data_IF_994086605204
#
_entry.id   IF_994086605204
#
_cell.length_a   1.000
_cell.length_b   1.000
_cell.length_c   1.000
_cell.angle_alpha   90.00
_cell.angle_beta   90.00
_cell.angle_gamma   90.00
#
_symmetry.space_group_name_H-M   'P 1'
#
loop_
_entity.id
_entity.type
_entity.pdbx_description
1 polymer ?
#
# COMPACT_ATOMS: atom_id res chain seq x y z
N UNK A 1 -10.25 2.59 -3.00
CA UNK A 1 -9.61 3.60 -2.87
C UNK A 1 -10.64 4.42 -4.44
N UNK A 2 -10.94 5.92 -4.52
CA UNK A 2 -12.17 5.91 -5.74
C UNK A 2 -10.55 7.33 -6.51
N UNK A 3 -10.37 7.03 -7.59
CA UNK A 3 -9.17 8.49 -8.37
C UNK A 3 -10.55 9.15 -8.87
N UNK A 4 -10.20 10.17 -9.36
CA UNK A 4 -11.15 11.51 -10.04
C UNK A 4 -10.43 11.96 -10.42
N UNK A 5 -9.65 12.24 -11.65
CA UNK A 5 -8.52 13.13 -12.87
C UNK A 5 -9.42 13.42 -14.16
N UNK A 6 -9.66 15.01 -14.98
CA UNK A 6 -9.51 14.73 -16.28
C UNK A 6 -8.42 15.08 -16.86
N UNK A 7 -7.37 15.00 -16.36
CA UNK A 7 -5.93 14.96 -16.75
C UNK A 7 -6.12 13.92 -18.02
N UNK A 8 -6.12 14.57 -19.21
CA UNK A 8 -5.72 13.80 -20.31
C UNK A 8 -4.64 12.39 -21.04
N UNK A 9 -3.55 13.45 -19.91
CA UNK A 9 -2.39 12.38 -20.29
C UNK A 9 -2.29 11.08 -19.28
N UNK A 10 -3.14 11.43 -18.25
CA UNK A 10 -3.78 10.06 -17.23
C UNK A 10 -3.09 10.76 -16.06
N UNK A 11 -2.89 9.30 -14.62
CA UNK A 11 -2.45 9.29 -13.92
C UNK A 11 -1.81 7.84 -13.40
N UNK A 12 -1.39 7.59 -12.35
CA UNK A 12 -0.79 7.12 -11.44
C UNK A 12 -1.23 6.95 -10.06
N UNK A 13 -0.65 5.62 -9.56
CA UNK A 13 -0.76 5.42 -8.14
C UNK A 13 0.49 4.70 -7.32
N UNK A 14 1.12 4.88 -6.52
CA UNK A 14 1.81 4.78 -6.24
C UNK A 14 1.45 4.15 -4.32
N UNK A 15 2.21 3.27 -3.39
CA UNK A 15 1.99 2.89 -2.50
C UNK A 15 3.42 2.74 -1.38
N UNK A 16 3.54 3.27 -0.43
CA UNK A 16 4.54 3.67 0.24
C UNK A 16 4.39 3.38 1.88
N UNK A 17 5.24 2.81 2.47
CA UNK A 17 5.44 2.45 4.41
C UNK A 17 5.88 4.03 4.73
N UNK A 18 5.47 4.93 5.43
CA UNK A 18 5.65 5.67 6.30
C UNK A 18 7.10 5.05 7.07
N UNK A 19 7.36 4.26 7.44
CA UNK A 19 8.45 3.44 8.55
C UNK A 19 8.77 2.24 7.60
N UNK A 20 9.87 1.53 7.94
CA UNK A 20 10.41 0.68 7.76
C UNK A 20 10.31 -0.55 8.44
N UNK A 21 9.34 -0.25 9.41
CA UNK A 21 8.82 -1.48 10.70
C UNK A 21 7.67 -0.77 10.82
N UNK A 22 6.57 -1.59 11.48
CA UNK A 22 5.89 -1.78 12.14
C UNK A 22 6.40 -1.53 13.79
N UNK A 23 5.54 -0.68 14.60
CA UNK A 23 5.77 -0.54 15.94
C UNK A 23 4.86 -0.87 16.53
N UNK A 24 5.28 -1.29 18.00
CA UNK A 24 4.44 -2.04 19.30
C UNK A 24 3.42 -0.49 19.76
N UNK A 25 2.18 -0.84 19.99
CA UNK A 25 1.35 0.04 20.90
C UNK A 25 1.91 0.41 22.06
N UNK A 26 2.41 -0.58 22.82
CA UNK A 26 2.94 -0.32 23.79
C UNK A 26 4.10 0.47 24.62
N UNK A 27 4.64 1.67 24.85
CA UNK A 27 5.49 1.62 25.14
C UNK A 27 6.87 0.87 25.54
N UNK A 28 6.09 -0.52 25.92
CA UNK A 28 7.50 -0.81 27.01
C UNK A 28 7.80 -1.80 26.21
N UNK A 29 7.24 -2.45 24.94
CA UNK A 29 7.68 -3.43 24.36
C UNK A 29 8.03 -2.89 22.79
N UNK A 30 9.53 -3.60 22.77
CA UNK A 30 10.25 -2.80 21.44
C UNK A 30 10.58 -3.84 20.56
N UNK A 31 9.91 -4.40 20.64
CA UNK A 31 10.03 -5.54 19.09
C UNK A 31 9.24 -4.96 18.10
N UNK A 32 9.47 -5.19 16.76
CA UNK A 32 8.86 -4.77 15.67
C UNK A 32 9.18 -5.83 15.02
N UNK A 33 7.65 -5.26 13.62
CA UNK A 33 7.58 -6.38 12.32
C UNK A 33 7.90 -5.38 10.96
N UNK A 34 9.31 -6.43 10.61
CA UNK A 34 9.07 -5.23 9.52
C UNK A 34 8.40 -5.33 8.37
N UNK A 35 8.24 -3.89 8.26
CA UNK A 35 7.61 -3.68 6.58
C UNK A 35 7.22 -4.81 5.68
N UNK A 36 8.70 -5.07 4.99
CA UNK A 36 8.65 -6.21 4.07
C UNK A 36 7.97 -7.31 4.17
N UNK A 37 7.47 -7.55 5.74
CA UNK A 37 6.74 -8.31 6.22
C UNK A 37 4.86 -8.60 5.67
N UNK A 38 4.50 -7.42 5.03
CA UNK A 38 3.60 -6.52 4.38
C UNK A 38 3.75 -6.52 3.15
N UNK A 39 2.68 -8.09 2.79
CA UNK A 39 2.58 -7.61 0.73
C UNK A 39 1.58 -6.99 0.49
N UNK A 40 1.40 -6.93 -0.53
CA UNK A 40 0.24 -5.81 -1.15
C UNK A 40 0.21 -6.97 -2.57
N UNK A 41 -1.22 -6.85 -3.40
CA UNK A 41 -1.23 -7.02 -4.76
C UNK A 41 -2.90 -5.91 -5.10
N UNK A 42 -2.72 -6.09 -6.54
CA UNK A 42 -3.99 -5.60 -7.08
C UNK A 42 -5.34 -7.03 -6.73
N UNK A 43 -5.94 -6.10 -6.15
CA UNK A 43 -7.64 -7.09 -5.56
C UNK A 43 -7.99 -7.88 -7.08
N UNK A 44 -7.83 -8.79 -6.78
CA UNK A 44 -8.27 -9.98 -7.86
C UNK A 44 -7.54 -10.98 -8.93
N UNK A 45 -6.27 -10.03 -8.56
CA UNK A 45 -5.30 -10.60 -9.21
C UNK A 45 -5.06 -12.04 -8.96
N UNK A 46 -5.44 -13.10 -9.58
CA UNK A 46 -4.58 -14.44 -9.30
C UNK A 46 -3.41 -14.67 -10.02
N UNK A 47 -2.65 -14.07 -10.35
CA UNK A 47 -1.21 -13.73 -10.41
C UNK A 47 -0.49 -12.37 -10.24
N UNK A 48 0.28 -12.09 -9.61
CA UNK A 48 1.82 -12.97 -8.54
C UNK A 48 1.12 -13.21 -7.26
N UNK A 49 2.44 -13.66 -6.99
CA UNK A 49 2.63 -13.48 -5.44
C UNK A 49 2.36 -11.81 -4.62
N UNK A 50 2.09 -12.22 -3.30
CA UNK A 50 2.59 -10.83 -2.56
C UNK A 50 3.94 -9.87 -2.71
N UNK A 51 3.78 -8.77 -3.52
CA UNK A 51 4.87 -8.25 -3.23
C UNK A 51 5.02 -7.15 -1.67
N UNK A 52 6.51 -7.61 -1.31
CA UNK A 52 6.72 -6.98 -0.07
C UNK A 52 6.46 -5.45 -0.23
N UNK A 53 5.82 -4.90 0.51
CA UNK A 53 6.30 -3.28 1.02
C UNK A 53 7.00 -2.90 1.32
N UNK A 54 7.23 -1.32 0.93
CA UNK A 54 9.04 -0.79 1.43
C UNK A 54 8.58 0.76 1.81
N UNK A 55 9.57 1.07 2.54
CA UNK A 55 9.33 2.93 2.13
C UNK A 55 9.47 3.55 0.90
N UNK A 56 9.93 2.74 0.15
CA UNK A 56 10.05 3.21 -1.42
C UNK A 56 8.77 3.04 -1.93
N UNK A 57 8.26 4.10 -2.78
CA UNK A 57 6.89 4.10 -3.65
C UNK A 57 6.67 3.06 -4.65
N UNK A 58 5.87 2.19 -4.32
CA UNK A 58 5.59 0.79 -5.24
C UNK A 58 4.51 1.23 -6.42
N UNK A 59 4.68 1.40 -7.15
CA UNK A 59 3.61 1.52 -8.71
C UNK A 59 2.15 0.55 -8.52
N UNK A 60 1.19 0.93 -7.71
CA UNK A 60 -0.19 0.05 -7.60
C UNK A 60 -1.08 0.16 -8.96
N UNK A 61 -1.42 1.22 -8.99
CA UNK A 61 -2.04 1.74 -10.57
C UNK A 61 -0.80 3.06 -11.65
N UNK A 62 -1.69 2.10 -13.23
CA UNK A 62 -1.31 3.12 -13.81
C UNK A 62 -2.52 3.31 -15.04
N UNK A 63 -2.71 4.64 -15.25
CA UNK A 63 -4.09 5.38 -16.23
C UNK A 63 -3.18 5.98 -17.42
N UNK A 64 -3.56 5.91 -18.48
CA UNK A 64 -2.92 6.63 -19.76
C UNK A 64 -3.73 7.79 -20.05
N UNK A 65 -5.09 7.80 -19.61
CA UNK A 65 -5.95 8.56 -19.63
C UNK A 65 -6.78 9.35 -18.69
N UNK A 66 -7.63 10.06 -18.83
CA UNK A 66 -8.51 10.85 -17.71
C UNK A 66 -9.37 9.72 -17.12
N UNK A 67 -9.92 9.88 -15.96
CA UNK A 67 -10.79 8.84 -15.13
C UNK A 67 -11.88 8.48 -16.01
N UNK A 68 -12.60 7.69 -15.64
CA UNK A 68 -14.50 7.75 -16.22
C UNK A 68 -14.78 8.64 -15.15
N UNK A 69 -16.07 9.32 -15.50
CA UNK A 69 -17.14 10.78 -14.92
C UNK A 69 -17.09 10.26 -13.62
N UNK A 70 -17.28 9.39 -13.26
CA UNK A 70 -17.46 8.85 -11.52
C UNK A 70 -16.21 8.50 -10.76
N UNK A 71 -15.13 8.35 -11.58
CA UNK A 71 -13.77 7.91 -11.21
C UNK A 71 -13.68 6.74 -11.38
N UNK A 72 -12.34 6.48 -11.38
CA UNK A 72 -11.56 4.58 -10.91
C UNK A 72 -11.76 4.42 -9.55
N UNK A 73 -12.46 3.29 -9.59
CA UNK A 73 -12.04 2.04 -8.26
C UNK A 73 -10.97 1.42 -8.46
N UNK A 74 -10.02 1.77 -7.51
CA UNK A 74 -9.07 1.30 -7.33
C UNK A 74 -8.84 0.38 -5.86
N UNK A 75 -8.86 -0.62 -5.85
CA UNK A 75 -8.59 -1.80 -4.58
C UNK A 75 -7.26 -2.97 -4.66
N UNK A 76 -6.81 -2.79 -3.49
CA UNK A 76 -5.51 -3.35 -3.50
C UNK A 76 -5.95 -5.04 -1.89
N UNK A 77 -5.73 -5.97 -2.06
CA UNK A 77 -5.43 -6.90 -1.05
C UNK A 77 -4.24 -6.93 -0.06
N UNK A 78 -4.22 -6.63 0.69
CA UNK A 78 -2.97 -6.99 1.51
C UNK A 78 -2.92 -8.80 2.58
N UNK A 79 -1.57 -8.53 3.19
CA UNK A 79 -1.58 -9.93 3.66
C UNK A 79 -0.13 -9.59 4.32
N UNK A 80 -0.39 -9.76 5.66
CA UNK A 80 0.80 -9.91 6.58
C UNK A 80 1.52 -11.43 7.17
N UNK A 81 2.94 -11.49 7.06
CA UNK A 81 3.13 -12.56 7.91
C UNK A 81 3.95 -12.18 8.95
N UNK A 82 3.09 -12.40 9.87
CA UNK A 82 4.09 -12.06 11.85
C UNK A 82 4.82 -13.27 11.96
N UNK A 83 5.65 -12.39 12.71
CA UNK A 83 7.05 -12.80 12.98
C UNK A 83 6.82 -12.89 14.71
N UNK A 84 7.79 -14.73 14.93
CA UNK A 84 7.57 -14.11 16.48
C UNK A 84 8.20 -13.22 17.63
N UNK A 85 7.23 -12.58 17.94
CA UNK A 85 7.12 -10.83 18.71
C UNK A 85 6.41 -11.48 19.29
N UNK A 86 6.13 -10.55 20.67
CA UNK A 86 5.57 -10.59 22.30
C UNK A 86 4.35 -10.02 21.36
N UNK A 87 2.84 -10.99 22.23
CA UNK A 87 1.34 -10.01 21.99
C UNK A 87 1.27 -8.77 22.41
N UNK A 88 0.72 -7.78 21.25
CA UNK A 88 0.76 -6.65 21.03
C UNK A 88 0.45 -6.13 20.13
N UNK A 89 -0.53 -4.54 19.80
CA UNK A 89 -0.78 -4.11 18.74
C UNK A 89 0.41 -3.42 17.51
N UNK A 90 0.92 -3.99 16.94
CA UNK A 90 1.95 -3.02 15.43
C UNK A 90 0.90 -2.60 15.05
N UNK A 91 2.03 -1.29 14.65
CA UNK A 91 1.34 -0.07 14.10
C UNK A 91 2.00 0.20 12.34
N UNK A 92 1.86 0.40 11.33
CA UNK A 92 2.22 1.56 10.54
C UNK A 92 1.24 2.38 9.75
N UNK A 93 1.67 3.08 9.05
CA UNK A 93 0.90 3.83 7.69
C UNK A 93 1.16 3.80 6.72
N UNK A 94 0.54 3.60 5.36
CA UNK A 94 0.61 3.13 4.29
C UNK A 94 0.08 4.14 3.72
N UNK A 95 0.75 5.24 2.65
CA UNK A 95 0.57 5.81 2.10
C UNK A 95 0.24 6.12 0.75
N UNK A 96 -0.57 6.52 0.07
CA UNK A 96 -1.28 6.37 -1.42
C UNK A 96 -0.59 8.26 -2.13
N UNK A 97 -0.10 7.57 -3.09
CA UNK A 97 0.41 8.90 -3.71
C UNK A 97 -0.37 9.04 -5.12
N UNK A 98 -1.51 9.60 -5.36
CA UNK A 98 -1.91 9.90 -6.76
C UNK A 98 -1.23 10.94 -7.18
N UNK A 99 -0.96 10.76 -8.93
CA UNK A 99 -0.22 12.20 -9.19
C UNK A 99 -1.34 11.67 -11.00
N UNK A 100 -1.54 13.50 -11.25
CA UNK A 100 -1.86 13.27 -12.78
C UNK A 100 -0.51 13.76 -13.59
N UNK A 101 -0.66 12.88 -14.71
CA UNK A 101 0.54 12.88 -15.31
C UNK A 101 0.74 14.20 -16.26
#
# INVERSE_FOLDING_TARGET
MNVKTNNLLGYNVTVQAAAANLTSANASNTATIPVAALGWRKTGAVLPAFTPLTVAAVPVHAQASASAEAGDSLSNDYQIVIPFVPGDTYRVNLNYVATAL
#
